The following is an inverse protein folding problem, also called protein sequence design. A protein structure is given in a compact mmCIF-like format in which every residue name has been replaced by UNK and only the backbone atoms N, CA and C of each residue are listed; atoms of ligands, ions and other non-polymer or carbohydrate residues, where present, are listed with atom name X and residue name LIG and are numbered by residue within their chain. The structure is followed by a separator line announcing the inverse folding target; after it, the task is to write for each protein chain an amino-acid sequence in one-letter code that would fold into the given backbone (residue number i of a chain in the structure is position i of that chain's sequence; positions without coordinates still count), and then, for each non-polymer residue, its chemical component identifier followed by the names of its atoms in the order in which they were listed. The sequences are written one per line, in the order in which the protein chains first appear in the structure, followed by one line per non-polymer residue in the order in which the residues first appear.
data_IF_424584716518
#
_entry.id   IF_424584716518
#
_cell.length_a   1.000
_cell.length_b   1.000
_cell.length_c   1.000
_cell.angle_alpha   90.00
_cell.angle_beta   90.00
_cell.angle_gamma   90.00
#
_symmetry.space_group_name_H-M   'P 1'
#
loop_
_entity.id
_entity.type
_entity.pdbx_description
1 polymer ?
#
# COMPACT_ATOMS: atom_id res chain seq x y z
N UNK A 1 -18.82 53.73 15.11
CA UNK A 1 -19.76 54.20 15.94
C UNK A 1 -18.78 55.86 15.95
N UNK A 2 -19.35 56.75 15.79
CA UNK A 2 -21.22 57.35 15.93
C UNK A 2 -21.09 58.25 16.65
N UNK A 3 -21.55 59.36 17.19
CA UNK A 3 -21.84 60.59 18.04
C UNK A 3 -20.84 60.85 19.19
N UNK A 4 -20.66 61.51 19.73
CA UNK A 4 -21.33 63.25 19.81
C UNK A 4 -20.19 64.13 20.81
N UNK A 5 -20.48 65.52 20.71
CA UNK A 5 -20.96 66.82 19.71
C UNK A 5 -21.11 68.07 20.59
N UNK A 6 -20.92 69.03 20.52
CA UNK A 6 -21.48 70.00 20.93
C UNK A 6 -20.86 71.15 22.40
N UNK A 7 -20.69 72.30 22.24
CA UNK A 7 -20.87 73.12 22.03
C UNK A 7 -19.65 74.44 23.29
N UNK A 8 -19.26 75.48 22.73
CA UNK A 8 -19.34 76.84 22.38
C UNK A 8 -19.78 78.18 23.41
N UNK A 9 -19.54 78.96 22.87
CA UNK A 9 -19.34 80.64 23.46
C UNK A 9 -18.66 81.15 24.82
N UNK A 10 -18.55 82.43 25.17
CA UNK A 10 -18.10 83.50 24.54
C UNK A 10 -18.15 84.72 25.60
N UNK A 11 -17.60 85.91 25.08
CA UNK A 11 -17.75 87.16 25.49
C UNK A 11 -18.30 87.78 26.97
N UNK A 12 -17.20 88.44 27.72
CA UNK A 12 -17.75 89.82 28.06
C UNK A 12 -16.10 90.91 28.69
N UNK A 13 -15.73 92.11 28.30
CA UNK A 13 -16.04 93.26 28.24
C UNK A 13 -16.54 94.11 29.71
N UNK A 14 -15.87 95.34 30.09
CA UNK A 14 -14.88 96.03 29.27
C UNK A 14 -15.03 97.63 29.60
N UNK A 15 -14.08 98.05 30.20
CA UNK A 15 -13.57 99.46 30.56
C UNK A 15 -14.55 101.00 30.99
N UNK A 16 -13.45 102.20 31.11
CA UNK A 16 -14.29 103.29 31.75
C UNK A 16 -14.61 103.64 33.01
N UNK A 17 -14.46 104.68 33.91
CA UNK A 17 -14.43 106.33 33.32
C UNK A 17 -13.43 106.98 34.19
N UNK A 18 -13.39 108.41 34.07
CA UNK A 18 -12.55 109.58 33.45
C UNK A 18 -12.52 110.83 34.33
N UNK A 19 -11.53 111.50 34.49
CA UNK A 19 -10.88 112.50 34.50
C UNK A 19 -11.40 113.99 35.47
N UNK A 20 -10.80 114.74 36.04
CA UNK A 20 -10.97 116.22 36.27
C UNK A 20 -10.14 116.42 37.53
N UNK A 21 -9.43 117.90 38.09
CA UNK A 21 -9.51 119.31 37.49
C UNK A 21 -8.14 119.75 37.87
N UNK A 22 -7.22 121.01 38.04
CA UNK A 22 -7.51 122.11 37.44
C UNK A 22 -8.15 123.10 38.31
N UNK A 23 -7.52 124.20 38.68
CA UNK A 23 -6.31 124.75 38.31
C UNK A 23 -6.14 126.17 39.36
N UNK A 24 -4.88 126.71 39.53
CA UNK A 24 -4.42 128.37 39.73
C UNK A 24 -4.94 128.92 40.86
N UNK A 25 -4.69 129.77 42.19
CA UNK A 25 -2.91 130.50 42.11
C UNK A 25 -3.48 131.93 42.05
N UNK A 26 -2.57 132.73 43.02
CA UNK A 26 -2.14 133.84 43.03
C UNK A 26 -2.66 135.02 44.03
N UNK A 27 -1.51 136.05 44.29
CA UNK A 27 -1.66 137.24 45.72
C UNK A 27 -1.77 138.62 44.81
N UNK A 28 -2.01 139.76 45.34
CA UNK A 28 -0.80 140.67 46.57
C UNK A 28 -2.10 141.33 46.79
N UNK A 29 -1.26 142.27 47.88
CA UNK A 29 -1.57 143.66 48.70
C UNK A 29 -2.32 144.72 48.28
N UNK A 30 -2.69 145.72 48.71
CA UNK A 30 -2.85 147.35 48.67
C UNK A 30 -2.74 148.01 49.75
N UNK A 31 -2.75 149.40 49.52
CA UNK A 31 -2.04 150.30 50.66
C UNK A 31 -3.24 151.73 50.48
N UNK A 32 -3.13 152.58 51.04
CA UNK A 32 -3.23 154.13 51.52
C UNK A 32 -5.08 154.48 52.05
N UNK A 33 -5.53 155.29 52.75
CA UNK A 33 -4.80 156.15 53.31
C UNK A 33 -5.86 157.45 54.07
N UNK A 34 -5.47 158.53 54.63
CA UNK A 34 -6.16 159.31 55.29
C UNK A 34 -6.95 159.58 55.89
N UNK A 35 -8.05 160.64 56.36
CA UNK A 35 -7.25 162.03 56.23
C UNK A 35 -7.31 163.01 57.55
N UNK A 36 -7.38 164.81 57.49
CA UNK A 36 -6.96 165.19 59.09
C UNK A 36 -8.41 166.14 59.22
N UNK A 37 -8.39 166.72 60.21
CA UNK A 37 -9.07 168.32 61.02
C UNK A 37 -9.59 168.27 62.02
N UNK A 38 -9.95 168.82 62.65
CA UNK A 38 -9.66 170.17 63.12
C UNK A 38 -10.34 170.82 64.71
N UNK A 39 -9.78 171.92 65.50
CA UNK A 39 -10.53 172.81 66.28
C UNK A 39 -11.72 172.79 67.70
N UNK A 40 -11.29 173.41 68.31
CA UNK A 40 -11.88 173.77 69.53
C UNK A 40 -11.66 174.20 71.11
N UNK A 41 -11.09 175.26 71.64
CA UNK A 41 -11.86 175.98 72.71
C UNK A 41 -13.24 175.57 73.38
N UNK A 42 -12.84 176.65 75.17
CA UNK A 42 -12.78 177.76 74.97
C UNK A 42 -12.72 178.05 76.43
N UNK A 43 -12.50 179.73 77.01
CA UNK A 43 -12.47 180.17 77.96
C UNK A 43 -11.84 179.82 79.08
N UNK A 44 -11.44 181.16 80.16
CA UNK A 44 -11.44 182.46 80.21
C UNK A 44 -10.82 183.24 81.35
N UNK A 45 -9.95 184.36 80.95
CA UNK A 45 -9.76 185.15 81.83
C UNK A 45 -9.02 185.25 83.62
N UNK A 46 -8.19 184.78 83.85
CA UNK A 46 -7.82 185.66 85.35
C UNK A 46 -6.29 185.52 85.41
N UNK A 47 -5.75 184.39 84.90
CA UNK A 47 -4.03 184.13 85.40
C UNK A 47 -3.24 184.79 84.02
N UNK A 48 -3.33 186.02 83.63
CA UNK A 48 -2.85 186.70 82.58
C UNK A 48 -1.39 187.19 82.70
N UNK A 49 -0.53 186.95 84.19
CA UNK A 49 0.70 188.01 84.13
C UNK A 49 1.69 186.73 84.93
N UNK A 50 1.16 185.69 85.22
CA UNK A 50 2.43 184.61 85.42
C UNK A 50 2.57 184.39 84.21
N UNK A 51 2.37 183.76 82.72
CA UNK A 51 1.85 182.95 81.43
C UNK A 51 3.03 183.59 80.64
N UNK A 52 3.31 184.87 80.84
CA UNK A 52 4.49 185.67 80.07
C UNK A 52 6.35 185.78 80.75
N UNK A 53 6.34 185.05 81.72
CA UNK A 53 7.83 184.83 82.18
C UNK A 53 8.14 183.07 82.23
N UNK A 54 6.53 182.27 81.72
CA UNK A 54 6.99 180.90 81.17
C UNK A 54 6.89 180.54 79.79
N UNK A 55 6.44 181.46 79.36
CA UNK A 55 6.53 181.84 77.32
C UNK A 55 8.29 181.83 77.04
N UNK A 56 8.86 182.55 77.97
CA UNK A 56 10.56 182.83 77.61
C UNK A 56 11.20 181.26 77.51
N UNK A 57 10.85 180.16 79.04
CA UNK A 57 11.20 179.53 79.43
C UNK A 57 11.21 178.27 78.33
N UNK A 58 9.47 178.20 77.85
CA UNK A 58 9.07 177.33 77.56
C UNK A 58 9.58 177.51 75.61
N UNK A 59 9.80 178.71 75.07
CA UNK A 59 10.55 178.84 74.16
C UNK A 59 12.22 178.21 74.04
N UNK A 60 12.61 178.40 75.09
CA UNK A 60 14.35 177.93 74.92
C UNK A 60 14.50 176.87 75.05
N UNK A 61 13.53 176.10 75.73
CA UNK A 61 13.38 174.73 76.03
C UNK A 61 12.97 174.15 74.58
N UNK A 62 12.42 174.70 73.56
CA UNK A 62 12.05 174.39 72.85
C UNK A 62 12.99 174.44 71.23
N UNK A 63 13.67 175.38 71.30
CA UNK A 63 14.73 175.25 70.48
C UNK A 63 16.02 174.64 70.92
N UNK A 64 16.26 174.06 72.13
CA UNK A 64 17.38 173.66 72.56
C UNK A 64 16.45 171.52 71.88
N UNK A 65 15.09 171.68 72.17
CA UNK A 65 14.34 170.29 71.64
C UNK A 65 14.79 170.12 70.17
N UNK A 66 14.36 171.29 69.04
CA UNK A 66 14.56 171.74 67.71
C UNK A 66 15.79 171.15 67.37
N UNK A 67 16.78 171.66 67.98
CA UNK A 67 18.52 171.38 67.93
C UNK A 67 18.57 169.56 67.95
N UNK A 68 18.52 168.93 69.51
CA UNK A 68 18.39 167.90 69.36
C UNK A 68 17.59 166.85 68.69
N UNK A 69 16.54 167.12 67.57
CA UNK A 69 15.93 166.60 66.52
C UNK A 69 16.48 166.76 65.41
N UNK A 70 17.13 167.50 65.15
CA UNK A 70 17.81 167.60 63.84
C UNK A 70 19.39 167.05 63.82
N UNK A 71 19.99 167.16 64.74
CA UNK A 71 20.61 166.18 65.21
C UNK A 71 20.80 164.60 65.29
N UNK A 72 19.59 163.98 65.73
CA UNK A 72 18.96 162.68 65.43
C UNK A 72 18.66 162.18 64.36
N UNK A 73 18.34 163.34 63.42
CA UNK A 73 17.89 163.05 62.12
C UNK A 73 19.17 162.81 60.82
N UNK A 74 20.25 163.40 61.16
CA UNK A 74 21.71 163.59 60.57
C UNK A 74 22.35 162.24 60.96
N UNK A 75 21.89 161.14 61.26
CA UNK A 75 22.64 159.76 61.68
C UNK A 75 22.85 158.97 60.85
N UNK A 76 24.45 158.80 60.24
CA UNK A 76 24.73 157.93 59.31
C UNK A 76 24.21 156.24 59.01
N UNK A 77 23.87 155.97 60.42
CA UNK A 77 23.14 155.04 60.97
C UNK A 77 21.82 154.32 60.26
N UNK A 78 20.99 155.45 59.61
CA UNK A 78 20.34 154.87 58.65
C UNK A 78 20.30 154.65 57.81
N UNK A 79 21.00 155.53 56.99
CA UNK A 79 21.77 155.19 55.69
C UNK A 79 22.51 153.61 55.62
N UNK A 80 23.23 153.39 56.51
CA UNK A 80 23.71 151.95 56.53
C UNK A 80 23.18 151.37 57.01
N UNK A 81 21.70 151.42 57.56
CA UNK A 81 20.90 150.15 57.58
C UNK A 81 19.78 150.19 56.47
N UNK A 82 19.52 150.69 55.77
CA UNK A 82 19.16 150.67 54.62
C UNK A 82 19.66 150.07 53.64
N UNK A 83 21.35 150.27 52.97
CA UNK A 83 22.13 149.65 52.44
C UNK A 83 22.14 148.05 52.95
N UNK A 84 22.08 147.79 54.42
CA UNK A 84 21.92 146.41 54.47
C UNK A 84 20.67 146.02 54.52
N UNK A 85 19.81 146.42 54.66
CA UNK A 85 18.56 145.54 53.95
C UNK A 85 18.26 145.34 52.52
N UNK A 86 18.94 146.60 52.04
CA UNK A 86 18.75 146.14 50.19
C UNK A 86 19.59 145.29 50.31
N UNK A 87 21.01 145.14 50.40
CA UNK A 87 21.34 143.80 50.67
C UNK A 87 21.40 142.60 50.71
N UNK A 88 20.54 142.54 52.00
CA UNK A 88 19.55 141.43 52.74
C UNK A 88 18.20 140.95 51.91
N UNK A 89 17.99 142.02 51.16
CA UNK A 89 16.13 141.24 50.28
C UNK A 89 17.12 141.33 48.88
N UNK A 90 18.18 141.60 48.46
CA UNK A 90 19.07 141.17 46.90
C UNK A 90 19.69 139.75 47.58
N UNK A 91 19.92 139.26 48.88
CA UNK A 91 20.49 137.95 49.04
C UNK A 91 19.53 136.83 49.25
N UNK A 92 17.99 137.55 49.78
CA UNK A 92 16.98 136.65 49.67
C UNK A 92 16.74 136.89 48.07
N UNK A 93 16.43 137.46 47.27
CA UNK A 93 16.39 137.61 45.57
C UNK A 93 17.38 136.82 44.78
N UNK A 94 18.20 136.19 45.46
CA UNK A 94 18.97 135.10 45.15
C UNK A 94 19.01 133.90 45.32
N UNK A 95 18.70 133.87 46.93
CA UNK A 95 18.11 132.60 47.48
C UNK A 95 16.77 131.81 46.94
N UNK A 96 15.99 133.17 46.80
CA UNK A 96 14.87 132.66 46.07
C UNK A 96 14.83 131.73 44.51
N UNK A 97 15.99 132.75 43.87
CA UNK A 97 15.89 132.28 42.26
C UNK A 97 16.91 130.81 42.42
N UNK A 98 17.98 130.73 43.22
CA UNK A 98 18.56 129.38 43.60
C UNK A 98 17.17 128.21 44.46
N UNK A 99 16.37 128.66 44.84
CA UNK A 99 15.52 127.85 45.31
C UNK A 99 14.27 127.11 43.63
N UNK A 100 14.10 128.29 43.10
CA UNK A 100 13.20 128.11 42.26
C UNK A 100 13.91 127.22 41.11
N UNK A 101 15.21 127.79 40.77
CA UNK A 101 15.83 126.53 39.83
C UNK A 101 16.14 125.25 40.28
N UNK A 102 16.05 125.07 41.70
CA UNK A 102 16.53 123.94 42.77
C UNK A 102 14.94 123.03 41.98
N UNK A 103 13.99 123.94 42.54
CA UNK A 103 12.77 123.48 42.41
C UNK A 103 12.12 122.76 41.27
N UNK A 104 12.67 123.62 39.93
CA UNK A 104 12.74 123.44 38.72
C UNK A 104 13.40 122.00 38.21
N UNK A 105 14.32 121.85 38.53
CA UNK A 105 15.31 120.47 38.69
C UNK A 105 14.52 119.37 39.03
N UNK A 106 13.84 119.24 40.55
CA UNK A 106 12.95 118.62 40.95
C UNK A 106 12.01 118.01 40.51
N UNK A 107 11.41 119.01 39.57
CA UNK A 107 10.18 118.73 39.25
C UNK A 107 10.22 117.89 38.00
N UNK A 108 11.97 118.43 37.28
CA UNK A 108 12.12 117.68 35.75
C UNK A 108 12.65 116.25 35.98
N UNK A 109 13.32 116.04 37.63
CA UNK A 109 13.76 114.58 38.31
C UNK A 109 12.48 113.75 38.41
N UNK A 110 11.37 114.17 39.15
CA UNK A 110 10.06 113.67 39.34
C UNK A 110 9.85 113.02 38.21
N UNK A 111 9.54 113.96 37.01
CA UNK A 111 8.81 113.86 35.70
C UNK A 111 9.67 112.58 34.78
N UNK A 112 11.13 112.74 35.56
CA UNK A 112 11.56 111.55 34.44
C UNK A 112 11.61 110.19 35.29
N UNK A 113 11.37 110.29 37.02
CA UNK A 113 11.42 108.91 37.68
C UNK A 113 9.81 108.31 37.46
N UNK A 114 8.70 109.18 37.21
CA UNK A 114 7.89 109.00 36.68
C UNK A 114 7.37 108.09 35.38
N UNK A 115 8.17 108.76 34.29
CA UNK A 115 8.62 108.01 32.94
C UNK A 115 9.18 107.01 32.89
N UNK A 116 10.22 106.61 34.00
CA UNK A 116 10.95 105.51 33.85
C UNK A 116 10.48 104.43 34.89
N UNK A 117 9.10 104.86 35.86
CA UNK A 117 8.59 103.86 36.31
C UNK A 117 7.16 103.57 35.61
N UNK A 118 6.81 104.34 34.22
CA UNK A 118 6.47 103.39 33.39
C UNK A 118 6.92 102.50 32.60
N UNK A 119 8.13 103.21 32.22
CA UNK A 119 9.13 101.97 30.59
C UNK A 119 9.09 100.56 32.07
N UNK A 120 9.12 100.56 33.09
CA UNK A 120 9.54 99.81 34.31
C UNK A 120 8.30 98.89 34.45
N UNK A 121 7.26 99.36 34.28
CA UNK A 121 5.80 98.59 34.23
C UNK A 121 5.36 97.91 33.01
N UNK A 122 5.69 98.67 31.72
CA UNK A 122 5.59 98.14 30.36
C UNK A 122 6.52 97.09 30.05
N UNK A 123 7.74 97.11 30.70
CA UNK A 123 8.66 96.08 30.49
C UNK A 123 8.55 94.54 31.34
N UNK A 124 7.77 94.86 32.59
CA UNK A 124 7.92 93.96 33.37
C UNK A 124 6.37 93.30 32.69
N UNK A 125 5.54 94.12 32.58
CA UNK A 125 4.22 92.95 31.61
C UNK A 125 4.56 92.06 30.31
N UNK A 126 5.60 92.57 29.23
CA UNK A 126 5.79 92.13 28.02
C UNK A 126 7.28 90.81 29.09
N UNK A 127 7.69 91.19 29.75
CA UNK A 127 8.02 89.77 30.49
C UNK A 127 7.57 88.83 31.10
N UNK A 128 6.36 89.23 31.60
CA UNK A 128 5.49 88.42 32.00
C UNK A 128 4.82 87.46 30.97
N UNK A 129 4.36 88.39 30.18
CA UNK A 129 4.01 87.70 28.87
C UNK A 129 4.73 86.81 28.37
N UNK A 130 6.03 87.14 28.29
CA UNK A 130 7.05 86.19 27.36
C UNK A 130 7.16 85.00 28.63
N UNK A 131 7.36 84.97 29.76
CA UNK A 131 7.26 83.59 30.40
C UNK A 131 6.33 82.96 30.35
N UNK A 132 5.30 83.42 30.39
CA UNK A 132 3.70 82.22 30.31
C UNK A 132 4.01 81.74 28.37
N UNK A 133 3.85 82.63 28.14
CA UNK A 133 4.19 82.05 26.43
C UNK A 133 5.48 80.79 26.19
N UNK A 134 6.57 80.96 26.72
CA UNK A 134 7.69 80.26 27.40
C UNK A 134 6.98 78.83 27.69
N UNK A 135 5.99 78.99 28.95
CA UNK A 135 5.91 78.18 29.83
C UNK A 135 4.73 77.35 29.16
N UNK A 136 4.05 77.62 28.36
CA UNK A 136 2.86 77.42 27.96
C UNK A 136 3.66 76.33 26.41
N UNK A 137 4.54 77.03 25.83
CA UNK A 137 5.74 76.03 25.17
C UNK A 137 6.11 74.98 25.50
N UNK A 138 6.80 74.80 26.97
CA UNK A 138 7.22 73.92 26.95
C UNK A 138 6.40 72.72 27.73
N UNK A 139 4.94 73.06 28.56
CA UNK A 139 4.33 72.88 28.35
C UNK A 139 3.75 71.43 26.89
N UNK A 140 3.23 72.09 25.88
CA UNK A 140 2.96 71.47 24.58
C UNK A 140 3.88 70.64 24.39
N UNK A 141 5.19 71.08 24.77
CA UNK A 141 6.49 70.24 24.14
C UNK A 141 6.40 68.56 24.99
N UNK A 142 6.32 69.01 26.48
CA UNK A 142 6.49 68.07 27.35
C UNK A 142 5.55 66.89 27.51
N UNK A 143 3.96 67.32 26.79
CA UNK A 143 2.95 66.73 26.44
C UNK A 143 3.43 65.46 25.01
N UNK A 144 3.78 66.15 23.52
CA UNK A 144 4.04 65.61 22.77
C UNK A 144 5.67 64.58 23.06
N UNK A 145 6.57 64.93 24.35
CA UNK A 145 7.40 64.09 24.32
C UNK A 145 6.61 62.82 24.85
N UNK A 146 5.63 62.87 26.26
CA UNK A 146 5.34 61.72 26.60
C UNK A 146 4.29 61.01 24.92
N UNK A 147 3.70 61.40 24.62
CA UNK A 147 2.87 61.48 23.66
C UNK A 147 3.70 60.30 22.53
N UNK A 148 5.16 60.74 22.08
CA UNK A 148 6.10 59.80 21.79
C UNK A 148 6.54 58.66 22.62
N UNK A 149 6.67 58.84 23.56
CA UNK A 149 6.93 57.74 23.93
C UNK A 149 6.04 56.63 24.65
N UNK A 150 5.10 56.76 24.57
CA UNK A 150 3.92 55.94 24.52
C UNK A 150 3.32 55.20 23.35
N UNK A 151 4.13 55.97 22.30
CA UNK A 151 3.92 55.24 21.10
C UNK A 151 5.02 54.11 20.55
N UNK A 152 6.36 54.73 21.38
CA UNK A 152 7.33 54.23 21.10
C UNK A 152 7.13 52.91 21.63
N UNK A 153 7.21 52.63 23.13
CA UNK A 153 6.67 51.40 23.68
C UNK A 153 5.48 50.60 23.14
N UNK A 154 4.46 51.45 22.29
CA UNK A 154 3.51 50.76 21.91
C UNK A 154 4.15 49.72 20.41
N UNK A 155 5.36 50.10 20.06
CA UNK A 155 5.86 49.85 18.60
C UNK A 155 7.00 48.46 19.54
N UNK A 156 7.49 48.60 20.52
CA UNK A 156 8.34 47.55 21.04
C UNK A 156 7.64 46.54 21.30
N UNK A 157 6.26 46.94 21.98
CA UNK A 157 5.49 45.65 22.20
C UNK A 157 5.05 44.94 21.16
N UNK A 158 4.73 45.66 19.91
CA UNK A 158 4.15 45.03 18.73
C UNK A 158 5.24 44.44 17.76
N UNK A 159 7.04 44.56 18.00
CA UNK A 159 7.86 44.34 17.96
C UNK A 159 7.94 43.03 18.46
N UNK A 160 8.33 43.15 19.60
CA UNK A 160 8.13 41.54 21.09
C UNK A 160 6.94 40.04 20.36
N UNK A 161 5.75 40.77 20.25
CA UNK A 161 4.72 40.25 20.30
C UNK A 161 5.21 39.46 18.82
N UNK A 162 5.37 40.50 17.47
CA UNK A 162 6.01 39.72 15.92
C UNK A 162 6.95 38.67 16.13
N UNK A 163 7.92 38.59 16.68
CA UNK A 163 9.22 38.05 16.80
C UNK A 163 8.65 36.29 17.47
N UNK A 164 8.06 36.97 18.76
CA UNK A 164 7.27 35.54 19.61
C UNK A 164 6.34 34.27 18.58
N UNK A 165 5.54 35.44 17.66
CA UNK A 165 4.90 34.61 16.40
C UNK A 165 5.50 34.09 15.52
N UNK A 166 6.45 34.65 15.25
CA UNK A 166 7.47 34.51 13.87
C UNK A 166 8.19 33.07 14.67
N UNK A 167 8.87 33.46 15.70
CA UNK A 167 9.25 32.11 16.15
C UNK A 167 8.37 30.78 16.33
N UNK A 168 7.27 30.80 17.21
CA UNK A 168 6.09 29.84 17.13
C UNK A 168 5.64 29.29 15.81
N UNK A 169 5.43 29.64 15.11
CA UNK A 169 5.23 29.05 13.45
C UNK A 169 6.37 28.52 13.07
N UNK A 170 7.35 29.13 12.88
CA UNK A 170 8.98 28.53 12.40
C UNK A 170 8.99 26.90 13.29
N UNK A 171 8.80 27.30 14.81
CA UNK A 171 8.75 25.86 15.55
C UNK A 171 7.53 24.71 15.26
N UNK A 172 6.45 25.38 14.96
CA UNK A 172 5.12 24.42 14.33
C UNK A 172 5.59 23.74 13.20
N UNK A 173 5.82 24.45 12.37
CA UNK A 173 6.63 24.00 10.58
C UNK A 173 7.58 22.95 10.80
N UNK A 174 8.62 23.20 12.09
CA UNK A 174 9.84 22.46 11.78
C UNK A 174 9.45 20.97 12.59
N UNK A 175 8.65 21.13 13.50
CA UNK A 175 7.97 19.54 13.92
C UNK A 175 6.95 18.67 13.25
N UNK A 176 6.04 19.57 12.74
CA UNK A 176 5.41 18.73 11.65
C UNK A 176 6.31 18.42 10.35
N UNK A 177 7.00 19.01 9.90
CA UNK A 177 8.48 18.36 8.86
C UNK A 177 9.20 17.05 9.28
N UNK A 178 9.70 17.07 10.92
CA UNK A 178 10.42 16.26 11.28
C UNK A 178 9.24 14.96 11.44
N UNK A 179 7.92 15.14 11.82
CA UNK A 179 7.40 13.76 11.93
C UNK A 179 6.94 13.49 10.73
N UNK A 180 6.78 13.95 9.29
CA UNK A 180 6.56 13.63 8.32
C UNK A 180 8.13 12.89 7.63
N UNK A 181 9.17 13.62 8.03
CA UNK A 181 10.57 12.89 8.11
C UNK A 181 10.57 11.63 8.74
N UNK A 182 10.28 11.36 9.87
CA UNK A 182 10.00 10.43 10.62
C UNK A 182 9.32 9.22 10.15
N UNK A 183 7.88 9.17 9.23
CA UNK A 183 7.25 8.57 8.92
C UNK A 183 7.79 8.13 7.80
N UNK A 184 7.93 8.82 7.02
CA UNK A 184 8.74 8.50 5.21
C UNK A 184 9.97 7.69 5.87
N UNK A 185 10.54 8.05 6.79
CA UNK A 185 12.04 6.72 7.02
C UNK A 185 11.49 5.74 7.38
N UNK A 186 10.44 5.34 8.44
CA UNK A 186 10.03 4.35 8.74
C UNK A 186 8.90 3.19 7.80
N UNK A 187 8.67 4.02 6.70
CA UNK A 187 7.80 3.63 5.70
C UNK A 187 9.08 3.07 4.36
N UNK A 188 9.90 3.57 4.74
CA UNK A 188 11.21 3.13 3.56
C UNK A 188 11.81 2.12 4.21
N UNK A 189 11.91 2.22 5.83
CA UNK A 189 12.73 0.56 6.17
C UNK A 189 11.90 -0.59 5.58
N UNK A 190 10.59 -0.46 6.59
CA UNK A 190 9.64 -1.30 5.84
C UNK A 190 9.28 -1.94 4.35
N UNK A 191 9.42 -0.58 3.35
CA UNK A 191 9.56 -0.87 2.14
C UNK A 191 11.48 -1.86 2.11
N UNK A 192 12.28 -1.53 2.03
CA UNK A 192 13.40 -2.37 2.74
C UNK A 192 12.75 -4.05 3.23
N UNK A 193 12.65 -4.00 3.71
CA UNK A 193 12.38 -5.21 4.69
C UNK A 193 11.92 -5.88 3.98
N UNK A 194 10.56 -5.42 2.91
CA UNK A 194 9.74 -6.29 2.59
C UNK A 194 10.46 -6.90 1.38
N UNK A 195 11.53 -5.87 0.23
CA UNK A 195 11.93 -6.12 -0.46
C UNK A 195 12.85 -7.20 -0.44
N UNK A 196 13.90 -7.33 0.85
CA UNK A 196 14.85 -8.34 1.24
C UNK A 196 13.60 -9.17 1.23
N UNK A 197 12.76 -9.11 1.95
CA UNK A 197 11.93 -10.81 1.80
C UNK A 197 11.19 -11.17 0.83
N UNK A 198 11.28 -10.58 0.13
CA UNK A 198 11.07 -10.91 -1.65
C UNK A 198 11.85 -11.74 -2.48
N UNK A 199 13.18 -11.12 -1.72
CA UNK A 199 14.57 -11.41 -2.62
C UNK A 199 14.83 -12.99 -1.87
N UNK A 200 14.15 -13.34 -0.81
CA UNK A 200 14.89 -14.52 -0.56
C UNK A 200 13.92 -15.31 -0.66
N UNK A 201 12.52 -15.11 -0.77
CA UNK A 201 11.52 -16.06 -1.62
C UNK A 201 11.82 -16.91 -2.97
N UNK A 202 12.23 -15.10 -3.83
CA UNK A 202 12.64 -15.57 -5.46
C UNK A 202 13.79 -16.22 -5.25
N UNK A 203 14.86 -16.48 -4.63
CA UNK A 203 16.09 -17.24 -4.29
C UNK A 203 15.63 -18.88 -4.03
N UNK A 204 14.50 -19.11 -3.17
CA UNK A 204 14.25 -19.88 -2.22
C UNK A 204 13.64 -20.51 -3.95
N UNK A 205 12.80 -19.80 -4.49
CA UNK A 205 12.09 -20.43 -5.60
C UNK A 205 12.54 -20.79 -7.00
N UNK A 206 13.57 -20.21 -7.04
CA UNK A 206 14.83 -20.17 -7.95
C UNK A 206 15.67 -21.63 -7.69
N UNK A 207 16.29 -21.56 -6.91
CA UNK A 207 16.68 -22.80 -5.73
C UNK A 207 15.95 -24.02 -6.51
N UNK A 208 14.62 -24.41 -5.80
CA UNK A 208 13.42 -25.23 -6.04
C UNK A 208 13.59 -25.43 -7.31
N UNK A 209 13.68 -24.43 -8.56
CA UNK A 209 13.52 -24.61 -10.10
C UNK A 209 14.56 -25.31 -10.07
N UNK A 210 15.48 -25.13 -10.44
CA UNK A 210 17.03 -25.55 -10.28
C UNK A 210 17.26 -27.28 -9.84
N UNK A 211 16.80 -27.08 -8.33
CA UNK A 211 16.81 -28.71 -7.94
C UNK A 211 15.52 -29.56 -9.22
N UNK A 212 14.32 -28.67 -9.63
CA UNK A 212 13.39 -29.88 -10.39
C UNK A 212 13.29 -30.08 -11.88
N UNK A 213 14.62 -29.44 -12.36
CA UNK A 213 15.26 -29.37 -13.18
C UNK A 213 16.42 -30.73 -13.29
N UNK A 214 17.34 -30.43 -12.63
CA UNK A 214 18.15 -31.93 -12.42
C UNK A 214 17.27 -32.84 -12.29
N UNK A 215 16.33 -33.38 -11.31
CA UNK A 215 15.51 -34.01 -11.14
C UNK A 215 14.71 -34.72 -12.94
N UNK A 216 14.43 -33.59 -13.38
CA UNK A 216 13.67 -34.17 -14.81
C UNK A 216 14.77 -35.05 -15.44
N UNK A 217 16.21 -34.13 -15.65
CA UNK A 217 17.10 -34.62 -16.36
C UNK A 217 17.68 -35.73 -16.08
N UNK A 218 17.69 -36.07 -14.74
CA UNK A 218 17.87 -37.06 -14.43
C UNK A 218 16.81 -38.68 -14.18
N UNK A 219 15.33 -38.38 -14.49
CA UNK A 219 14.21 -38.83 -14.80
C UNK A 219 14.71 -38.99 -16.29
N UNK A 220 14.65 -38.01 -17.29
CA UNK A 220 15.24 -38.38 -18.78
C UNK A 220 16.03 -39.53 -19.01
N UNK A 221 16.86 -39.12 -18.29
CA UNK A 221 18.11 -40.64 -18.18
C UNK A 221 17.44 -42.03 -17.71
N UNK A 222 16.98 -42.27 -16.35
CA UNK A 222 16.60 -43.27 -16.48
C UNK A 222 15.04 -43.98 -17.12
N UNK A 223 14.47 -43.09 -17.71
CA UNK A 223 12.99 -43.33 -19.10
C UNK A 223 14.15 -44.41 -20.66
N UNK A 224 15.21 -43.64 -20.83
CA UNK A 224 15.97 -43.70 -21.64
C UNK A 224 16.72 -45.58 -21.58
N UNK A 225 17.29 -45.36 -19.83
CA UNK A 225 17.35 -46.72 -20.15
C UNK A 225 16.73 -47.82 -19.99
N UNK A 226 15.52 -47.61 -19.51
CA UNK A 226 14.05 -48.73 -19.32
C UNK A 226 13.94 -48.97 -20.71
N UNK A 227 13.40 -47.58 -21.69
CA UNK A 227 13.73 -47.92 -23.38
C UNK A 227 14.21 -49.19 -23.67
N UNK A 228 15.84 -48.76 -23.48
CA UNK A 228 16.36 -50.21 -23.90
C UNK A 228 16.60 -51.30 -23.45
N UNK A 229 16.25 -51.42 -22.25
CA UNK A 229 15.99 -53.14 -21.75
C UNK A 229 14.81 -53.08 -21.66
N UNK A 230 13.76 -52.23 -22.29
CA UNK A 230 12.17 -53.26 -22.80
C UNK A 230 12.74 -53.56 -23.96
N UNK A 231 13.10 -52.88 -25.09
CA UNK A 231 13.48 -53.25 -26.09
C UNK A 231 14.47 -54.27 -27.12
N UNK A 232 15.17 -54.43 -26.13
CA UNK A 232 16.35 -56.00 -25.78
C UNK A 232 15.27 -56.85 -25.21
N UNK A 233 14.75 -57.04 -24.22
CA UNK A 233 13.52 -58.13 -23.78
C UNK A 233 12.74 -58.08 -24.75
N UNK A 234 12.26 -57.66 -25.22
CA UNK A 234 11.39 -57.27 -26.39
C UNK A 234 11.83 -58.52 -27.57
N UNK A 235 13.12 -58.13 -28.06
CA UNK A 235 13.72 -58.85 -29.10
C UNK A 235 14.38 -60.06 -28.48
N UNK A 236 14.71 -60.67 -27.22
CA UNK A 236 14.41 -61.93 -26.88
C UNK A 236 13.46 -62.74 -26.60
N UNK A 237 12.07 -62.23 -26.30
CA UNK A 237 10.89 -62.73 -25.98
C UNK A 237 10.88 -63.48 -27.72
N UNK A 238 10.64 -62.37 -28.36
CA UNK A 238 10.54 -62.64 -29.94
C UNK A 238 11.02 -63.54 -30.33
N UNK A 239 12.53 -64.08 -30.43
CA UNK A 239 13.60 -64.49 -30.61
C UNK A 239 13.01 -65.97 -29.89
N UNK A 240 12.87 -66.12 -28.65
CA UNK A 240 12.11 -67.44 -28.12
C UNK A 240 11.18 -67.96 -28.44
N UNK A 241 9.91 -67.46 -28.69
CA UNK A 241 9.01 -67.31 -29.37
C UNK A 241 9.04 -67.64 -30.72
N UNK A 242 9.46 -67.52 -31.72
CA UNK A 242 10.06 -67.99 -32.64
C UNK A 242 10.67 -69.96 -32.76
N UNK A 243 11.75 -69.77 -31.65
CA UNK A 243 12.15 -71.01 -31.95
C UNK A 243 10.85 -71.94 -31.14
N UNK A 244 10.36 -71.63 -30.43
CA UNK A 244 9.34 -72.83 -30.07
C UNK A 244 8.55 -73.02 -30.82
N UNK A 245 8.23 -72.35 -31.83
CA UNK A 245 6.83 -72.22 -32.70
C UNK A 245 7.74 -73.53 -34.03
N UNK A 246 9.01 -73.32 -34.22
CA UNK A 246 9.33 -74.05 -35.02
C UNK A 246 9.74 -75.21 -34.52
N UNK A 247 9.86 -75.62 -33.24
CA UNK A 247 9.98 -76.64 -32.52
C UNK A 247 8.72 -77.35 -32.58
N UNK A 248 7.65 -77.02 -32.01
CA UNK A 248 6.47 -77.38 -32.05
C UNK A 248 5.65 -77.71 -33.43
N UNK A 249 6.14 -76.89 -34.46
CA UNK A 249 5.59 -77.01 -35.88
C UNK A 249 6.65 -78.85 -36.39
N UNK A 250 7.63 -78.88 -35.89
CA UNK A 250 8.42 -80.20 -36.25
C UNK A 250 7.97 -81.45 -35.67
N UNK A 251 7.76 -81.24 -34.22
CA UNK A 251 6.94 -82.58 -33.82
C UNK A 251 5.75 -82.42 -34.43
N UNK A 252 4.33 -81.96 -34.98
CA UNK A 252 3.58 -81.81 -35.20
C UNK A 252 3.74 -82.94 -36.63
N UNK A 253 4.86 -82.23 -37.38
CA UNK A 253 5.25 -83.19 -38.83
C UNK A 253 5.87 -84.63 -38.41
N UNK A 254 6.36 -84.78 -37.61
CA UNK A 254 6.87 -86.39 -37.09
C UNK A 254 5.26 -87.03 -36.64
N UNK A 255 4.31 -86.64 -35.74
CA UNK A 255 3.60 -87.04 -35.68
C UNK A 255 2.48 -87.32 -36.84
N UNK A 256 2.64 -86.67 -37.35
CA UNK A 256 1.64 -86.99 -38.68
C UNK A 256 1.98 -87.74 -39.60
N UNK A 257 3.60 -88.14 -39.72
CA UNK A 257 3.62 -89.19 -40.51
C UNK A 257 3.71 -90.77 -39.76
N UNK A 258 4.33 -90.48 -38.39
CA UNK A 258 4.13 -91.94 -37.62
C UNK A 258 2.67 -92.53 -37.54
N UNK A 259 2.05 -91.08 -37.69
CA UNK A 259 0.37 -91.79 -37.74
C UNK A 259 0.09 -92.22 -39.04
N UNK A 260 0.29 -91.67 -40.14
CA UNK A 260 -0.08 -92.27 -41.18
C UNK A 260 0.87 -93.01 -41.78
N UNK A 261 1.85 -93.66 -41.19
CA UNK A 261 2.66 -95.10 -41.35
C UNK A 261 1.94 -96.07 -40.39
N UNK A 262 1.14 -96.40 -39.03
CA UNK A 262 0.62 -96.58 -38.54
C UNK A 262 -0.94 -97.19 -39.38
N UNK A 263 -1.45 -95.88 -39.64
CA UNK A 263 -2.82 -96.24 -40.24
C UNK A 263 -2.57 -96.92 -41.83
N UNK A 264 -1.55 -96.57 -42.48
CA UNK A 264 -1.02 -97.46 -43.51
C UNK A 264 -0.23 -98.94 -43.43
N UNK A 265 -0.33 -99.18 -42.17
CA UNK A 265 0.29 -100.78 -41.71
C UNK A 265 -1.17 -101.95 -41.28
N UNK A 266 -2.07 -100.75 -40.35
CA UNK A 266 -3.21 -101.99 -39.81
C UNK A 266 -4.25 -101.61 -40.94
N UNK A 267 -4.41 -100.72 -41.94
CA UNK A 267 -5.15 -101.41 -42.94
C UNK A 267 -5.08 -102.78 -44.11
N UNK A 268 -3.34 -103.21 -43.62
CA UNK A 268 -3.25 -104.28 -44.44
C UNK A 268 -3.57 -105.49 -43.75
N UNK A 269 -3.99 -105.24 -42.76
CA UNK A 269 -4.12 -106.55 -41.86
C UNK A 269 -5.31 -107.02 -42.16
N UNK A 270 -5.88 -108.62 -43.08
CA UNK A 270 -6.57 -108.97 -43.23
C UNK A 270 -6.62 -110.60 -42.45
N UNK A 271 -7.43 -110.57 -41.72
CA UNK A 271 -7.58 -112.39 -40.34
C UNK A 271 -9.57 -112.35 -40.39
N UNK A 272 -9.94 -113.85 -41.04
CA UNK A 272 -11.09 -114.22 -40.66
C UNK A 272 -10.66 -115.62 -39.70
N UNK A 273 -11.80 -115.91 -38.64
CA UNK A 273 -11.94 -116.77 -38.27
C UNK A 273 -13.64 -117.13 -37.97
N UNK A 274 -14.05 -118.14 -38.47
CA UNK A 274 -15.97 -118.41 -38.83
C UNK A 274 -15.99 -119.92 -38.78
N UNK A 275 -16.55 -120.19 -37.98
CA UNK A 275 -17.78 -121.38 -38.05
C UNK A 275 -18.76 -121.78 -38.24
N UNK A 276 -19.59 -122.78 -38.47
CA UNK A 276 -20.75 -123.38 -38.78
C UNK A 276 -21.67 -122.87 -37.37
N UNK A 277 -22.98 -121.75 -37.48
CA UNK A 277 -23.87 -122.03 -36.78
C UNK A 277 -24.38 -123.19 -36.03
N UNK A 278 -24.70 -124.24 -36.87
CA UNK A 278 -25.46 -125.56 -36.77
C UNK A 278 -24.97 -126.35 -37.66
N UNK A 279 -25.56 -127.43 -37.16
CA UNK A 279 -25.11 -128.96 -38.05
C UNK A 279 -25.90 -128.39 -39.06
N UNK A 280 -25.35 -129.29 -40.28
CA UNK A 280 -26.19 -129.17 -42.12
C UNK A 280 -25.46 -130.54 -42.27
N UNK A 281 -26.61 -131.41 -42.63
CA UNK A 281 -26.79 -132.31 -44.20
C UNK A 281 -26.55 -131.43 -45.07
N UNK A 282 -25.11 -131.80 -46.05
CA UNK A 282 -24.87 -130.92 -47.38
C UNK A 282 -25.04 -132.12 -48.67
N UNK A 283 -25.40 -131.21 -49.87
CA UNK A 283 -25.53 -132.51 -51.26
C UNK A 283 -24.38 -132.67 -51.48
N UNK A 284 -23.52 -133.12 -52.47
CA UNK A 284 -22.75 -133.25 -53.41
C UNK A 284 -22.24 -131.70 -54.38
N UNK A 285 -21.21 -131.42 -54.06
CA UNK A 285 -20.63 -130.42 -54.78
C UNK A 285 -21.07 -128.74 -53.91
N UNK A 286 -21.39 -128.89 -52.84
CA UNK A 286 -22.48 -127.75 -52.25
C UNK A 286 -21.16 -127.01 -51.46
N UNK A 287 -21.34 -125.55 -51.45
CA UNK A 287 -20.23 -124.83 -50.49
C UNK A 287 -21.16 -124.88 -49.01
N UNK A 288 -19.85 -124.78 -48.62
CA UNK A 288 -20.45 -124.76 -46.90
C UNK A 288 -20.61 -123.24 -46.67
N UNK A 289 -21.90 -122.98 -45.10
CA UNK A 289 -21.61 -121.42 -45.47
C UNK A 289 -21.53 -121.50 -43.46
N UNK A 290 -20.30 -120.56 -43.06
CA UNK A 290 -19.24 -120.40 -42.07
C UNK A 290 -20.22 -118.87 -41.26
N UNK A 291 -21.23 -118.94 -41.17
CA UNK A 291 -22.14 -117.84 -40.68
C UNK A 291 -21.82 -116.98 -39.03
N UNK A 292 -21.22 -117.94 -38.38
CA UNK A 292 -20.12 -117.48 -37.33
C UNK A 292 -18.68 -116.97 -36.63
N UNK A 293 -18.84 -115.66 -37.13
CA UNK A 293 -17.63 -115.24 -37.24
C UNK A 293 -17.17 -114.76 -35.68
N UNK A 294 -16.05 -115.62 -35.70
CA UNK A 294 -15.17 -115.49 -33.83
C UNK A 294 -14.35 -114.23 -34.22
N UNK A 295 -13.96 -113.94 -35.33
CA UNK A 295 -12.47 -112.69 -35.19
C UNK A 295 -12.79 -112.45 -36.79
N UNK A 296 -12.50 -110.65 -37.07
CA UNK A 296 -12.78 -110.63 -38.45
C UNK A 296 -11.48 -109.09 -38.41
N UNK A 297 -10.77 -108.78 -39.16
CA UNK A 297 -9.73 -107.53 -39.49
C UNK A 297 -9.74 -107.32 -40.78
N UNK A 298 -10.46 -106.07 -41.53
CA UNK A 298 -9.72 -105.72 -42.76
C UNK A 298 -10.74 -106.45 -43.84
N UNK A 299 -11.74 -106.75 -43.27
CA UNK A 299 -12.54 -107.51 -44.74
C UNK A 299 -14.14 -106.57 -44.26
N UNK A 300 -14.55 -105.91 -45.65
CA UNK A 300 -15.72 -105.25 -45.55
C UNK A 300 -16.92 -105.96 -45.70
N UNK A 301 -16.79 -106.88 -46.73
CA UNK A 301 -17.95 -108.06 -47.59
C UNK A 301 -18.47 -109.09 -46.78
N UNK A 302 -17.81 -109.13 -45.00
CA UNK A 302 -18.06 -110.29 -43.82
C UNK A 302 -19.72 -110.83 -44.05
N UNK A 303 -20.73 -109.75 -44.22
CA UNK A 303 -22.06 -110.06 -44.55
C UNK A 303 -22.09 -110.85 -45.63
N UNK A 304 -21.69 -110.40 -46.61
CA UNK A 304 -21.75 -111.71 -48.00
C UNK A 304 -21.27 -112.69 -48.11
N UNK A 305 -20.41 -112.90 -47.33
CA UNK A 305 -19.32 -114.22 -46.92
C UNK A 305 -20.19 -115.19 -45.83
N UNK A 306 -20.79 -114.96 -44.80
CA UNK A 306 -21.68 -115.73 -43.89
C UNK A 306 -23.44 -116.05 -45.01
N UNK A 307 -23.56 -115.06 -45.66
CA UNK A 307 -24.89 -115.85 -47.07
C UNK A 307 -24.35 -116.63 -47.72
N UNK A 308 -22.96 -116.74 -48.23
CA UNK A 308 -22.58 -117.63 -49.64
C UNK A 308 -21.79 -118.34 -49.16
N UNK A 309 -21.10 -118.55 -48.65
CA UNK A 309 -20.11 -119.21 -48.28
C UNK A 309 -18.71 -118.74 -48.87
N UNK A 310 -18.58 -117.79 -49.66
CA UNK A 310 -17.58 -116.80 -50.71
C UNK A 310 -16.83 -115.65 -50.20
N UNK A 311 -15.47 -115.87 -49.74
CA UNK A 311 -14.64 -114.92 -49.13
C UNK A 311 -13.84 -114.03 -50.53
N UNK A 312 -14.44 -113.33 -50.65
CA UNK A 312 -13.77 -112.31 -51.67
C UNK A 312 -12.38 -111.55 -51.42
N UNK A 313 -11.61 -111.92 -52.04
CA UNK A 313 -10.27 -111.16 -51.55
C UNK A 313 -10.32 -109.24 -51.87
N UNK A 314 -10.59 -108.68 -50.97
CA UNK A 314 -10.87 -106.90 -50.79
C UNK A 314 -8.99 -106.23 -51.27
N UNK A 315 -7.68 -107.42 -50.57
CA UNK A 315 -6.68 -106.56 -50.93
C UNK A 315 -5.38 -107.79 -51.47
N UNK A 316 -4.50 -108.28 -52.48
CA UNK A 316 -3.95 -108.91 -53.38
C UNK A 316 -2.66 -108.96 -52.30
N UNK A 317 -2.31 -110.52 -52.22
CA UNK A 317 -1.01 -110.68 -50.99
C UNK A 317 -1.21 -112.36 -51.13
N UNK A 318 -0.48 -112.54 -50.04
CA UNK A 318 -0.46 -114.03 -49.83
C UNK A 318 -1.23 -114.93 -48.49
N UNK A 319 -2.22 -115.36 -48.84
CA UNK A 319 -2.78 -115.77 -47.72
C UNK A 319 -2.70 -117.33 -47.19
N UNK A 320 -2.76 -117.84 -45.80
CA UNK A 320 -3.07 -118.73 -45.25
C UNK A 320 -4.41 -118.90 -44.87
N UNK A 321 -5.09 -120.11 -45.65
CA UNK A 321 -6.26 -120.72 -45.71
C UNK A 321 -6.35 -122.07 -45.00
N UNK A 322 -6.73 -121.88 -43.27
CA UNK A 322 -6.93 -123.35 -42.55
C UNK A 322 -8.76 -124.04 -42.49
N UNK A 323 -8.99 -124.46 -43.05
CA UNK A 323 -10.52 -125.17 -42.83
C UNK A 323 -10.41 -126.61 -42.21
N UNK A 324 -11.25 -127.21 -40.45
CA UNK A 324 -11.51 -128.04 -40.47
C UNK A 324 -12.17 -128.05 -40.23
N UNK A 325 -12.80 -129.17 -40.95
CA UNK A 325 -14.59 -130.31 -40.47
C UNK A 325 -14.47 -131.07 -39.59
N UNK A 326 -15.86 -131.14 -39.20
CA UNK A 326 -15.96 -132.54 -37.93
C UNK A 326 -17.33 -133.38 -38.42
N UNK A 327 -17.00 -133.97 -39.00
CA UNK A 327 -18.62 -134.86 -39.61
C UNK A 327 -18.55 -136.58 -39.17
N UNK A 328 -19.41 -136.79 -39.02
CA UNK A 328 -20.03 -138.30 -38.56
C UNK A 328 -19.61 -139.41 -40.19
N UNK A 329 -19.69 -138.94 -41.35
CA UNK A 329 -19.86 -139.06 -42.25
C UNK A 329 -18.07 -139.70 -43.38
N UNK A 330 -18.22 -140.23 -43.63
CA UNK A 330 -17.04 -140.41 -44.79
C UNK A 330 -17.39 -139.50 -45.96
N UNK A 331 -16.30 -138.64 -46.31
CA UNK A 331 -16.21 -137.99 -47.32
C UNK A 331 -14.85 -137.31 -48.03
N UNK A 332 -15.06 -136.38 -48.65
CA UNK A 332 -14.20 -135.37 -49.13
C UNK A 332 -14.50 -133.74 -49.14
N UNK A 333 -13.95 -132.95 -48.58
CA UNK A 333 -14.18 -131.51 -48.54
C UNK A 333 -12.88 -131.13 -49.27
N UNK A 334 -13.18 -129.61 -50.31
CA UNK A 334 -11.86 -129.05 -50.74
C UNK A 334 -12.11 -127.37 -50.32
N UNK A 335 -10.79 -126.75 -50.42
CA UNK A 335 -10.54 -125.69 -50.35
C UNK A 335 -10.58 -125.37 -52.21
N UNK A 336 -11.30 -124.05 -52.37
CA UNK A 336 -11.50 -123.60 -53.81
C UNK A 336 -11.15 -122.43 -53.92
N UNK A 337 -10.15 -122.21 -55.13
CA UNK A 337 -9.94 -120.61 -55.05
C UNK A 337 -10.16 -120.66 -56.89
N UNK A 338 -11.47 -119.36 -57.01
CA UNK A 338 -12.02 -119.29 -58.13
C UNK A 338 -12.76 -120.31 -58.77
N UNK A 339 -13.28 -121.16 -57.66
CA UNK A 339 -14.40 -122.74 -58.25
C UNK A 339 -12.99 -123.30 -58.16
N UNK A 340 -11.79 -124.04 -58.31
CA UNK A 340 -11.17 -124.61 -59.13
C UNK A 340 -10.22 -124.87 -57.42
N UNK A 341 -10.43 -126.33 -57.03
CA UNK A 341 -9.66 -127.25 -56.03
C UNK A 341 -8.67 -126.64 -55.85
N UNK A 342 -7.46 -126.25 -54.80
CA UNK A 342 -6.80 -126.21 -54.37
C UNK A 342 -6.00 -127.20 -53.40
N UNK A 343 -6.45 -127.85 -52.44
CA UNK A 343 -6.24 -128.89 -51.49
C UNK A 343 -7.99 -129.92 -51.19
N UNK A 344 -8.07 -130.93 -50.73
CA UNK A 344 -8.58 -131.39 -50.43
C UNK A 344 -7.99 -132.46 -49.41
N UNK A 345 -9.21 -132.41 -48.41
CA UNK A 345 -8.98 -133.34 -47.39
C UNK A 345 -10.58 -134.29 -47.01
N UNK A 346 -9.98 -135.23 -46.52
CA UNK A 346 -11.19 -136.51 -46.64
C UNK A 346 -11.37 -136.97 -44.49
N UNK A 347 -12.80 -136.88 -44.43
CA UNK A 347 -13.32 -137.19 -43.15
C UNK A 347 -13.38 -138.87 -43.54
N UNK A 348 -12.78 -139.64 -43.06
CA UNK A 348 -12.95 -141.21 -42.63
C UNK A 348 -13.53 -142.09 -41.82
N UNK A 349 -14.93 -142.15 -41.66
CA UNK A 349 -15.30 -143.20 -40.66
C UNK A 349 -14.79 -144.26 -41.08
N UNK A 350 -14.18 -145.39 -39.92
CA UNK A 350 -14.14 -146.35 -40.37
C UNK A 350 -14.82 -147.50 -39.72
N UNK A 351 -15.16 -147.71 -41.16
CA UNK A 351 -16.11 -148.96 -40.53
C UNK A 351 -16.14 -150.19 -39.28
N UNK A 352 -17.24 -149.77 -38.76
CA UNK A 352 -17.70 -150.71 -37.44
C UNK A 352 -17.55 -149.23 -36.09
N UNK A 353 -17.33 -148.10 -36.41
CA UNK A 353 -17.36 -147.00 -34.90
C UNK A 353 -19.10 -146.58 -35.47
N UNK A 354 -20.33 -146.28 -35.64
CA UNK A 354 -21.41 -145.74 -35.84
C UNK A 354 -21.26 -144.70 -35.12
N UNK A 355 -20.33 -144.05 -33.86
CA UNK A 355 -20.83 -142.98 -33.84
C UNK A 355 -19.41 -141.89 -33.48
N UNK A 356 -18.41 -141.94 -34.07
CA UNK A 356 -17.30 -141.35 -33.52
C UNK A 356 -17.20 -140.03 -35.01
N UNK A 357 -16.82 -139.35 -34.22
CA UNK A 357 -16.31 -137.82 -34.98
C UNK A 357 -15.66 -137.72 -35.85
N UNK A 358 -15.47 -137.36 -36.80
CA UNK A 358 -14.21 -137.52 -37.51
C UNK A 358 -13.70 -135.85 -37.55
N UNK A 359 -12.52 -135.44 -37.53
CA UNK A 359 -11.97 -133.95 -37.70
C UNK A 359 -11.02 -134.36 -38.61
N UNK A 360 -11.26 -133.47 -39.96
CA UNK A 360 -10.25 -133.39 -40.40
C UNK A 360 -9.90 -132.23 -41.17
N UNK A 361 -8.94 -131.58 -41.56
CA UNK A 361 -8.55 -130.22 -41.60
C UNK A 361 -7.66 -130.02 -42.93
N UNK A 362 -8.07 -129.16 -43.27
CA UNK A 362 -7.39 -129.03 -44.73
C UNK A 362 -6.21 -126.97 -44.36
N UNK A 363 -4.92 -127.33 -45.08
CA UNK A 363 -4.49 -126.01 -44.62
C UNK A 363 -3.48 -125.89 -46.11
N UNK A 364 -3.29 -124.56 -46.73
CA UNK A 364 -3.07 -124.28 -47.86
C UNK A 364 -2.72 -122.51 -47.90
N UNK A 365 -1.55 -122.03 -48.36
CA UNK A 365 -0.92 -121.10 -48.71
C UNK A 365 -0.96 -120.49 -50.33
N UNK A 366 -2.34 -119.36 -50.05
CA UNK A 366 -2.23 -119.03 -51.89
C UNK A 366 -2.43 -117.25 -52.07
N UNK A 367 -1.89 -116.86 -53.07
CA UNK A 367 -1.93 -116.01 -53.54
C UNK A 367 -2.95 -115.37 -54.25
N UNK A 368 -3.73 -114.29 -53.54
CA UNK A 368 -5.10 -113.83 -54.24
C UNK A 368 -4.79 -112.42 -54.55
N UNK A 369 -5.39 -111.92 -55.87
CA UNK A 369 -5.68 -111.34 -56.43
C UNK A 369 -6.87 -110.24 -55.65
N UNK A 370 -6.93 -109.65 -55.87
CA UNK A 370 -8.29 -108.16 -55.34
C UNK A 370 -9.64 -109.18 -56.51
N UNK A 371 -10.53 -109.49 -56.09
CA UNK A 371 -11.69 -109.97 -56.18
C UNK A 371 -11.64 -111.56 -56.52
N UNK A 372 -10.22 -112.19 -56.55
CA UNK A 372 -10.28 -113.51 -56.52
C UNK A 372 -11.35 -114.10 -55.31
N UNK A 373 -11.99 -115.67 -55.18
CA UNK A 373 -12.56 -115.95 -54.33
C UNK A 373 -12.16 -117.33 -53.74
N UNK A 374 -11.97 -117.49 -51.87
CA UNK A 374 -12.40 -118.52 -51.61
C UNK A 374 -13.60 -119.26 -51.15
N UNK A 375 -13.70 -120.62 -51.53
CA UNK A 375 -14.69 -121.31 -50.63
C UNK A 375 -14.64 -122.44 -50.33
N UNK A 376 -15.44 -123.51 -49.41
CA UNK A 376 -14.82 -124.22 -48.95
C UNK A 376 -16.06 -125.44 -49.75
N UNK A 377 -15.93 -126.68 -50.41
CA UNK A 377 -16.72 -126.92 -50.86
C UNK A 377 -16.89 -129.02 -50.78
N UNK A 378 -17.80 -129.52 -50.51
CA UNK A 378 -18.20 -130.95 -50.45
C UNK A 378 -18.45 -131.30 -51.61
N UNK A 379 -17.49 -132.38 -52.36
CA UNK A 379 -17.23 -133.50 -53.10
C UNK A 379 -18.90 -134.42 -53.26
N UNK A 380 -18.91 -135.07 -51.93
CA UNK A 380 -20.24 -136.13 -51.89
C UNK A 380 -20.94 -135.37 -51.10
N UNK A 381 -22.06 -135.91 -50.14
CA UNK A 381 -23.06 -135.89 -49.74
C UNK A 381 -22.20 -135.80 -48.20
N UNK A 382 -21.91 -134.92 -47.03
CA UNK A 382 -21.83 -134.73 -45.96
C UNK A 382 -22.54 -134.60 -44.84
N UNK A 383 -22.41 -134.86 -43.40
CA UNK A 383 -23.53 -134.66 -42.66
C UNK A 383 -21.99 -134.32 -41.66
N UNK A 384 -22.23 -132.32 -41.34
CA UNK A 384 -21.32 -131.79 -40.85
C UNK A 384 -21.64 -131.19 -39.78
N UNK A 385 -21.00 -131.38 -38.54
CA UNK A 385 -21.45 -130.67 -36.93
C UNK A 385 -21.03 -129.28 -37.03
N UNK A 386 -21.55 -128.42 -36.54
CA UNK A 386 -21.47 -126.93 -36.04
C UNK A 386 -20.00 -127.25 -34.89
N UNK A 387 -19.63 -128.16 -34.40
CA UNK A 387 -18.48 -128.12 -33.36
C UNK A 387 -17.48 -128.73 -33.83
N UNK A 388 -16.37 -127.72 -33.65
CA UNK A 388 -15.01 -127.65 -34.00
C UNK A 388 -15.42 -127.67 -35.60
N UNK A 389 -15.88 -127.22 -36.90
CA UNK A 389 -16.24 -127.20 -38.07
C UNK A 389 -15.97 -125.41 -38.28
N UNK A 390 -14.99 -125.30 -38.59
CA UNK A 390 -14.49 -123.41 -38.52
C UNK A 390 -13.47 -123.07 -39.65
N UNK A 391 -13.21 -122.70 -40.25
CA UNK A 391 -12.93 -121.51 -41.67
C UNK A 391 -11.51 -120.44 -40.98
N UNK A 392 -10.72 -120.50 -41.41
CA UNK A 392 -9.86 -119.20 -41.24
C UNK A 392 -8.57 -118.90 -41.86
N UNK A 393 -8.84 -117.75 -42.45
CA UNK A 393 -8.38 -117.04 -43.73
C UNK A 393 -7.58 -115.76 -43.29
N UNK A 394 -6.13 -115.34 -43.35
CA UNK A 394 -5.05 -114.54 -42.60
C UNK A 394 -4.15 -114.47 -43.88
N UNK A 395 -4.07 -112.88 -44.00
CA UNK A 395 -3.03 -112.12 -45.29
C UNK A 395 -1.76 -112.51 -43.97
N UNK A 396 -0.89 -113.58 -44.61
CA UNK A 396 0.53 -113.37 -44.12
C UNK A 396 1.81 -112.59 -45.44
N UNK A 397 1.08 -112.02 -46.30
CA UNK A 397 1.81 -111.09 -46.96
C UNK A 397 1.18 -110.05 -47.67
#
# INVERSE_FOLDING_TARGET
MSRISFVSFLLYHGALCLHAFLLETSTPAKSVGGPVTNVGNDNHYSALIELLMDEKQHRYQLEQRVAALEQSSGSTQQATRILQLENFVKHLENDLSSVKQSLAQQLNKSNTVDHLAHVISDRSAICTQKYNDLSHRYDVLHTRFNTTNTKLAEVEEKMSNLDQLKGINQLQTIDSLQKEVNSLHSKTDQLFSTSNARSQDFLALYNKTVMSEKKIANMGKTIKTVEVELNQTSSSITANVSEQVQNIERRQNITNLDLKDKISKSSRQVALTTCLSSDIQTSSNAVLKFSDAKTFAGINNLAAFKTTGLFTCEQAGLYLISVTINSHTTGIFSIDHNNAFIIKAYTYNRAGSPETDHISTAVSAVVLNISDTISVRTENALYVHSIYTCMTIIKIK
#
